data_IF_390040708770
#
_entry.id   IF_390040708770
#
_cell.length_a   1.000
_cell.length_b   1.000
_cell.length_c   1.000
_cell.angle_alpha   90.00
_cell.angle_beta   90.00
_cell.angle_gamma   90.00
#
_symmetry.space_group_name_H-M   'P 1'
#
loop_
_entity.id
_entity.type
_entity.pdbx_description
1 polymer ?
#
# COMPACT_ATOMS: atom_id res chain seq x y z
N UNK A 1 -2.31 8.76 21.65
CA UNK A 1 -2.71 9.59 20.14
C UNK A 1 -3.14 8.38 18.50
N UNK A 2 -4.18 8.48 18.27
CA UNK A 2 -4.80 7.04 17.12
C UNK A 2 -3.94 7.46 15.98
N UNK A 3 -3.34 6.50 15.40
CA UNK A 3 -2.83 6.17 13.83
C UNK A 3 -4.11 5.75 13.13
N UNK A 4 -4.21 6.11 11.71
CA UNK A 4 -5.16 5.53 10.92
C UNK A 4 -3.87 5.80 9.68
N UNK A 5 -4.07 5.08 8.87
CA UNK A 5 -3.60 4.37 7.27
C UNK A 5 -4.88 4.61 6.33
N UNK A 6 -4.48 5.45 5.24
CA UNK A 6 -5.85 5.86 4.40
C UNK A 6 -4.90 5.76 2.92
N UNK A 7 -5.34 4.39 2.10
CA UNK A 7 -4.71 4.54 0.88
C UNK A 7 -6.07 4.93 -0.29
N UNK A 8 -7.55 4.46 -0.20
CA UNK A 8 -8.44 5.01 -0.81
C UNK A 8 -9.39 5.73 -0.40
N UNK A 9 -10.07 6.09 -1.01
CA UNK A 9 -11.41 7.37 -1.05
C UNK A 9 -12.07 6.64 -0.09
N UNK A 10 -12.89 5.19 -0.26
CA UNK A 10 -13.54 4.58 0.13
C UNK A 10 -13.58 4.73 2.00
N UNK A 11 -12.44 4.41 1.92
CA UNK A 11 -11.35 3.95 3.40
C UNK A 11 -11.73 5.30 3.97
N UNK A 12 -11.42 6.25 3.37
CA UNK A 12 -11.52 7.48 3.84
C UNK A 12 -13.10 7.81 4.14
N UNK A 13 -13.99 7.89 3.37
CA UNK A 13 -15.44 7.73 3.66
C UNK A 13 -15.63 6.95 5.08
N UNK A 14 -15.65 5.77 4.73
CA UNK A 14 -15.67 4.63 6.04
C UNK A 14 -15.32 5.54 7.33
N UNK A 15 -13.56 6.11 7.34
CA UNK A 15 -13.01 6.80 8.57
C UNK A 15 -13.82 7.87 9.23
N UNK A 16 -14.32 8.58 8.19
CA UNK A 16 -15.30 9.63 8.60
C UNK A 16 -16.19 9.29 9.01
N UNK A 17 -17.45 8.76 8.44
CA UNK A 17 -18.50 8.11 8.90
C UNK A 17 -18.38 7.40 10.44
N UNK A 18 -17.27 6.65 10.64
CA UNK A 18 -16.91 6.34 11.47
C UNK A 18 -16.35 7.08 12.85
N UNK A 19 -15.69 8.08 12.38
CA UNK A 19 -15.68 9.22 13.46
C UNK A 19 -16.89 10.32 13.90
N UNK A 20 -17.57 10.27 13.21
CA UNK A 20 -19.35 10.81 13.18
C UNK A 20 -20.06 9.84 14.19
N UNK A 21 -20.47 8.40 13.66
CA UNK A 21 -21.13 7.46 14.29
C UNK A 21 -20.64 7.74 16.12
N UNK A 22 -19.35 7.25 15.77
CA UNK A 22 -18.89 7.77 17.34
C UNK A 22 -19.10 8.53 18.07
N UNK A 23 -19.18 9.77 17.78
CA UNK A 23 -19.23 11.37 18.27
C UNK A 23 -17.42 11.54 18.61
N UNK A 24 -16.76 10.97 17.75
CA UNK A 24 -15.32 11.19 17.80
C UNK A 24 -14.63 12.43 17.33
N UNK A 25 -13.35 12.91 17.86
CA UNK A 25 -12.96 14.50 17.11
C UNK A 25 -12.03 13.30 16.30
N UNK A 26 -11.76 14.44 15.01
CA UNK A 26 -10.49 13.98 14.04
C UNK A 26 -9.38 14.43 14.41
N UNK A 27 -9.23 15.10 15.26
CA UNK A 27 -7.90 15.70 16.19
C UNK A 27 -7.85 14.86 16.98
N UNK A 28 -7.80 13.81 17.20
CA UNK A 28 -7.48 12.77 18.10
C UNK A 28 -6.61 11.93 17.60
N UNK A 29 -6.64 11.55 15.98
CA UNK A 29 -6.29 10.76 14.53
C UNK A 29 -4.92 11.67 14.16
N UNK A 30 -3.93 10.74 14.27
CA UNK A 30 -2.68 11.21 12.95
C UNK A 30 -3.26 10.17 11.76
N UNK A 31 -3.32 10.79 10.54
CA UNK A 31 -3.90 10.64 9.52
C UNK A 31 -2.56 10.61 8.41
N UNK A 32 -2.39 9.04 8.37
CA UNK A 32 -1.75 9.00 7.12
C UNK A 32 -1.75 8.70 5.68
N UNK A 33 -2.16 9.66 5.05
CA UNK A 33 -2.38 9.73 3.22
C UNK A 33 -1.48 8.56 2.97
N UNK A 34 -1.89 7.56 2.18
CA UNK A 34 -0.56 6.63 1.53
C UNK A 34 -1.40 7.41 0.16
N UNK A 35 -2.08 7.68 -0.48
CA UNK A 35 -2.07 7.53 -1.69
C UNK A 35 -2.19 9.59 -1.83
N UNK A 36 -1.79 10.11 -3.47
CA UNK A 36 -1.96 11.25 -3.78
C UNK A 36 -3.29 11.70 -3.52
N UNK A 37 -4.60 10.81 -4.24
CA UNK A 37 -5.71 10.98 -4.63
C UNK A 37 -6.57 11.53 -3.19
N UNK A 38 -6.34 10.71 -1.80
CA UNK A 38 -6.38 10.73 -0.79
C UNK A 38 -6.13 12.30 0.16
N UNK A 39 -4.69 12.85 -0.04
CA UNK A 39 -4.04 13.98 -0.14
C UNK A 39 -4.99 15.12 -0.57
N UNK A 40 -5.39 14.88 -1.74
CA UNK A 40 -6.53 15.99 -2.59
C UNK A 40 -7.63 15.83 -2.11
N UNK A 41 -8.22 14.97 -1.58
CA UNK A 41 -9.65 15.02 -0.40
C UNK A 41 -9.47 15.55 0.59
N UNK A 42 -8.56 15.36 1.24
CA UNK A 42 -8.22 15.28 2.75
C UNK A 42 -7.99 16.99 2.56
N UNK A 43 -7.50 17.56 1.79
CA UNK A 43 -6.75 18.98 1.76
C UNK A 43 -8.19 20.07 1.15
N UNK A 44 -8.67 19.33 0.06
CA UNK A 44 -10.26 20.24 -0.06
C UNK A 44 -11.05 20.12 1.17
N UNK A 45 -11.49 18.89 2.12
CA UNK A 45 -12.20 18.70 3.02
C UNK A 45 -11.28 19.83 4.12
N UNK A 46 -10.40 20.31 4.03
CA UNK A 46 -9.51 20.91 5.49
C UNK A 46 -9.40 20.11 6.52
N UNK A 47 -9.10 19.12 6.32
CA UNK A 47 -8.58 18.05 7.17
C UNK A 47 -6.95 17.74 7.20
N UNK A 48 -6.78 17.65 8.21
CA UNK A 48 -5.49 17.98 8.39
C UNK A 48 -4.77 16.23 8.31
N UNK A 49 -3.60 16.14 7.78
CA UNK A 49 -3.35 14.70 7.38
C UNK A 49 -1.34 14.77 7.26
N UNK A 50 -0.88 13.81 7.14
CA UNK A 50 0.97 13.72 6.80
C UNK A 50 0.75 12.82 5.67
N UNK A 51 1.91 13.52 5.18
CA UNK A 51 2.38 13.09 3.73
C UNK A 51 3.37 11.49 4.19
N UNK A 52 3.21 10.87 3.50
CA UNK A 52 4.38 9.21 3.54
C UNK A 52 5.69 9.50 2.88
N UNK A 53 6.04 10.74 2.41
CA UNK A 53 7.32 11.49 1.99
C UNK A 53 8.34 12.17 3.27
N UNK A 54 7.68 12.33 4.32
CA UNK A 54 8.22 12.30 5.32
C UNK A 54 8.74 11.32 6.35
N UNK A 55 8.31 9.82 5.73
CA UNK A 55 8.80 8.65 6.43
C UNK A 55 9.47 7.83 5.13
N UNK A 56 9.53 8.40 4.61
CA UNK A 56 10.06 7.17 3.12
C UNK A 56 11.40 7.97 2.41
N UNK A 57 12.15 8.15 3.29
CA UNK A 57 13.23 8.58 2.08
C UNK A 57 14.47 7.55 1.35
N UNK A 58 15.35 8.03 0.42
CA UNK A 58 16.59 7.15 -0.50
C UNK A 58 16.83 5.97 0.25
N UNK A 59 16.97 6.14 1.39
CA UNK A 59 17.58 5.20 1.95
C UNK A 59 16.24 3.56 1.88
N UNK A 60 15.06 3.94 2.50
CA UNK A 60 14.03 3.53 2.47
C UNK A 60 13.82 2.63 1.17
N UNK A 61 13.76 3.35 0.12
CA UNK A 61 13.28 3.04 -1.34
C UNK A 61 14.71 2.26 -1.94
N UNK A 62 16.00 2.42 -1.84
CA UNK A 62 17.12 1.47 -1.60
C UNK A 62 16.79 0.15 -0.88
N UNK A 63 16.77 0.39 0.16
CA UNK A 63 16.17 -1.35 0.97
C UNK A 63 14.81 -1.91 0.11
N UNK A 64 14.34 -1.46 -0.10
CA UNK A 64 12.60 -1.66 -0.40
C UNK A 64 12.94 -2.48 -2.09
N UNK A 65 14.07 -1.50 -2.77
CA UNK A 65 14.60 -2.47 -4.21
C UNK A 65 15.48 -3.62 -4.16
N UNK A 66 16.31 -3.40 -2.66
CA UNK A 66 17.23 -4.67 -2.37
C UNK A 66 16.02 -5.68 -2.11
N UNK A 67 15.76 -5.33 -1.25
CA UNK A 67 14.61 -6.55 -0.89
C UNK A 67 13.67 -7.37 -2.11
N UNK A 68 13.22 -6.80 -2.64
CA UNK A 68 12.36 -6.96 -3.89
C UNK A 68 13.15 -7.92 -4.78
N UNK A 69 14.95 -7.48 -5.34
CA UNK A 69 15.45 -8.04 -6.38
C UNK A 69 15.95 -9.69 -5.49
N UNK A 70 16.58 -9.61 -4.12
CA UNK A 70 16.49 -10.70 -3.65
C UNK A 70 15.42 -11.29 -3.67
N UNK A 71 13.84 -11.34 -3.57
CA UNK A 71 12.58 -12.16 -3.36
C UNK A 71 12.42 -12.90 -5.36
N UNK A 72 12.70 -11.50 -6.18
CA UNK A 72 12.46 -11.95 -7.14
C UNK A 72 13.75 -12.82 -8.06
N UNK A 73 15.16 -12.87 -7.46
CA UNK A 73 16.38 -13.37 -7.71
C UNK A 73 15.99 -15.49 -7.16
N UNK A 74 15.14 -14.89 -6.09
CA UNK A 74 14.37 -16.66 -5.22
C UNK A 74 13.31 -16.80 -5.91
N UNK A 75 12.78 -16.43 -6.42
CA UNK A 75 11.73 -16.73 -6.95
C UNK A 75 12.45 -17.40 -8.88
N UNK A 76 13.16 -16.81 -9.19
CA UNK A 76 13.49 -17.23 -10.51
C UNK A 76 14.61 -18.36 -10.29
N UNK A 77 15.22 -18.87 -9.62
CA UNK A 77 16.07 -20.02 -9.15
C UNK A 77 14.96 -21.07 -8.80
N UNK A 78 13.71 -20.90 -7.72
CA UNK A 78 12.78 -21.88 -7.73
C UNK A 78 12.27 -22.38 -9.12
N UNK A 79 11.31 -21.39 -9.50
CA UNK A 79 11.02 -21.51 -11.27
C UNK A 79 12.23 -22.13 -12.40
N UNK A 80 13.53 -21.89 -12.35
CA UNK A 80 14.31 -22.55 -12.95
C UNK A 80 14.15 -24.27 -12.97
N UNK A 81 14.23 -24.51 -11.58
CA UNK A 81 13.86 -25.89 -11.01
C UNK A 81 12.99 -26.83 -11.62
N UNK A 82 11.75 -26.15 -11.63
CA UNK A 82 10.77 -26.53 -11.95
C UNK A 82 10.37 -26.55 -13.30
N UNK A 83 10.86 -25.97 -14.31
CA UNK A 83 10.31 -25.82 -15.72
C UNK A 83 11.11 -26.91 -16.90
N UNK A 84 10.51 -28.12 -16.85
CA UNK A 84 10.76 -28.82 -18.07
C UNK A 84 9.35 -28.50 -19.19
N UNK A 85 8.66 -27.22 -18.62
CA UNK A 85 7.98 -26.53 -20.03
C UNK A 85 8.47 -25.39 -20.32
N UNK A 86 8.61 -25.47 -21.81
CA UNK A 86 8.78 -23.95 -22.77
C UNK A 86 8.21 -22.98 -22.52
N UNK A 87 8.07 -22.28 -21.34
CA UNK A 87 7.36 -21.20 -21.26
C UNK A 87 8.26 -20.08 -20.78
N UNK A 88 9.37 -19.48 -21.53
CA UNK A 88 10.39 -18.46 -21.07
C UNK A 88 9.49 -17.21 -21.67
N UNK A 89 8.83 -17.21 -22.33
CA UNK A 89 8.01 -15.93 -22.65
C UNK A 89 7.19 -15.41 -21.49
N UNK A 90 6.73 -16.12 -21.10
CA UNK A 90 5.61 -16.03 -20.08
C UNK A 90 6.40 -15.82 -18.60
N UNK A 91 7.48 -16.27 -18.38
CA UNK A 91 8.12 -16.39 -17.57
C UNK A 91 8.80 -14.98 -16.63
N UNK A 92 9.37 -14.15 -17.86
CA UNK A 92 9.84 -12.86 -17.86
C UNK A 92 8.39 -12.01 -17.50
N UNK A 93 7.29 -12.48 -17.82
CA UNK A 93 5.91 -11.21 -17.45
C UNK A 93 5.84 -11.40 -16.41
N UNK A 94 5.72 -12.62 -15.72
CA UNK A 94 4.90 -12.93 -14.70
C UNK A 94 6.09 -12.57 -13.81
N UNK A 95 7.61 -12.46 -13.63
CA UNK A 95 8.61 -12.23 -13.05
C UNK A 95 7.91 -10.86 -12.84
N UNK A 96 8.14 -9.85 -13.93
CA UNK A 96 8.16 -8.30 -14.32
C UNK A 96 6.52 -8.20 -13.00
N UNK A 97 5.63 -8.60 -13.32
CA UNK A 97 4.44 -8.31 -12.35
C UNK A 97 4.30 -8.73 -11.16
N UNK A 98 5.35 -9.83 -10.32
CA UNK A 98 5.86 -10.37 -8.89
C UNK A 98 6.50 -9.15 -8.64
N UNK A 99 7.36 -8.49 -9.24
CA UNK A 99 8.20 -7.23 -9.11
C UNK A 99 7.43 -6.02 -8.47
N UNK A 100 6.28 -5.80 -9.48
CA UNK A 100 6.20 -4.52 -9.31
C UNK A 100 5.06 -4.48 -8.15
N UNK A 101 4.43 -6.18 -7.37
CA UNK A 101 3.48 -6.37 -6.46
C UNK A 101 4.44 -6.13 -5.26
N UNK A 102 5.57 -6.59 -5.52
CA UNK A 102 6.59 -6.56 -4.05
C UNK A 102 7.13 -5.49 -3.98
N UNK A 103 7.24 -4.85 -4.56
CA UNK A 103 7.86 -3.38 -4.52
C UNK A 103 7.19 -2.12 -4.09
N UNK A 104 5.38 -2.42 -4.43
CA UNK A 104 4.67 -2.06 -3.71
C UNK A 104 4.05 -2.63 -2.36
N UNK A 105 4.08 -3.64 -1.94
CA UNK A 105 3.88 -4.21 -0.91
C UNK A 105 4.89 -4.19 0.13
N UNK A 106 6.42 -3.79 -0.24
CA UNK A 106 7.95 -3.46 0.65
C UNK A 106 7.25 -2.04 1.19
N UNK A 107 7.18 -1.15 -0.23
CA UNK A 107 6.99 0.24 0.06
C UNK A 107 5.99 0.81 1.37
N UNK A 108 4.88 -0.11 1.31
CA UNK A 108 3.67 0.07 2.37
C UNK A 108 4.42 -0.42 3.73
N UNK A 109 5.07 -1.70 3.55
CA UNK A 109 5.53 -1.91 4.90
C UNK A 109 6.73 -0.94 5.49
N UNK A 110 7.46 -0.70 4.35
CA UNK A 110 8.40 0.46 5.04
C UNK A 110 7.72 1.99 5.79
N UNK A 111 6.95 2.27 4.88
CA UNK A 111 6.37 3.35 5.67
C UNK A 111 5.59 2.88 6.73
N UNK A 112 4.66 1.62 6.27
CA UNK A 112 3.91 1.42 8.28
C UNK A 112 4.89 1.42 9.19
N UNK A 113 5.96 0.90 8.87
CA UNK A 113 6.94 0.44 10.09
C UNK A 113 7.62 2.04 10.67
N UNK A 114 7.92 3.10 9.54
CA UNK A 114 8.86 4.36 9.67
C UNK A 114 7.86 4.85 10.65
N UNK A 115 6.57 5.16 10.16
CA UNK A 115 5.45 5.91 10.63
C UNK A 115 4.98 5.30 12.20
N UNK A 116 5.24 3.76 12.44
CA UNK A 116 4.62 3.45 13.65
C UNK A 116 5.70 3.86 14.48
N UNK A 117 7.31 3.51 14.25
CA UNK A 117 8.24 3.92 15.18
C UNK A 117 8.22 4.92 15.18
N UNK A 118 7.76 6.37 14.48
CA UNK A 118 8.41 7.82 15.03
C UNK A 118 7.11 7.98 15.81
N UNK A 119 6.01 7.34 15.33
CA UNK A 119 4.59 8.44 15.94
C UNK A 119 4.66 7.57 17.53
N UNK A 120 4.96 6.10 17.76
CA UNK A 120 4.55 5.32 18.39
C UNK A 120 3.43 5.63 19.04
N UNK A 121 2.28 5.39 17.96
CA UNK A 121 0.88 5.25 18.62
C UNK A 121 0.19 4.53 19.80
N UNK A 122 -0.69 4.88 20.67
CA UNK A 122 -1.50 3.81 21.83
C UNK A 122 -2.35 3.26 20.87
N UNK A 123 -2.97 3.48 19.86
CA UNK A 123 -3.50 2.68 18.93
C UNK A 123 -3.55 2.82 17.59
N UNK A 124 -3.60 2.03 16.82
CA UNK A 124 -3.68 1.50 15.38
C UNK A 124 -5.12 1.45 14.91
N UNK A 125 -5.79 2.33 14.38
CA UNK A 125 -7.24 1.68 13.82
C UNK A 125 -7.05 1.42 12.23
N UNK A 126 -7.39 0.22 12.24
CA UNK A 126 -7.86 -0.89 10.92
C UNK A 126 -8.98 -0.37 10.27
N UNK A 127 -9.38 0.07 8.78
CA UNK A 127 -10.46 0.47 8.08
C UNK A 127 -10.60 -0.65 7.53
N UNK A 128 -11.72 -1.75 7.37
CA UNK A 128 -11.79 -2.75 6.12
C UNK A 128 -12.16 -2.29 4.98
N UNK A 129 -11.35 -2.72 4.04
CA UNK A 129 -11.77 -2.28 2.77
C UNK A 129 -12.40 -2.94 2.09
N UNK A 130 -14.04 -2.58 1.90
CA UNK A 130 -15.31 -3.01 1.06
C UNK A 130 -14.67 -3.31 -0.01
N UNK A 131 -14.01 -2.55 -0.87
CA UNK A 131 -14.02 -3.06 -2.41
C UNK A 131 -12.73 -3.77 -2.24
N UNK A 132 -13.15 -5.21 -2.70
CA UNK A 132 -12.16 -5.88 -3.19
C UNK A 132 -11.06 -6.09 -4.29
N UNK A 133 -10.32 -4.52 -4.41
CA UNK A 133 -9.97 -4.11 -5.28
C UNK A 133 -8.03 -3.83 -4.63
N UNK A 134 -7.86 -5.20 -3.82
CA UNK A 134 -6.43 -5.21 -3.19
C UNK A 134 -5.34 -5.46 -4.56
N UNK A 135 -5.49 -5.19 -5.51
CA UNK A 135 -4.42 -5.10 -7.00
C UNK A 135 -4.67 -4.03 -7.47
N UNK A 136 -5.98 -2.95 -7.06
CA UNK A 136 -6.20 -1.82 -7.94
C UNK A 136 -5.80 -1.24 -8.94
N UNK A 137 -4.52 -0.84 -8.30
CA UNK A 137 -3.69 0.08 -9.55
C UNK A 137 -3.14 -0.64 -10.92
N UNK A 138 -3.10 -2.30 -10.77
CA UNK A 138 -2.44 -3.12 -11.54
C UNK A 138 -3.55 -3.95 -11.91
N UNK A 139 -5.05 -4.19 -11.69
CA UNK A 139 -5.52 -4.43 -11.93
C UNK A 139 -7.20 -4.26 -12.09
N UNK A 140 -7.50 -3.42 -13.17
CA UNK A 140 -9.26 -2.95 -13.20
C UNK A 140 -10.21 -3.97 -13.31
N UNK A 141 -10.81 -3.94 -12.41
CA UNK A 141 -12.08 -5.07 -12.53
C UNK A 141 -13.19 -5.22 -13.35
N UNK A 142 -13.15 -3.66 -14.16
CA UNK A 142 -14.18 -3.52 -15.35
C UNK A 142 -13.50 -4.29 -16.67
N UNK A 143 -12.39 -4.05 -16.96
CA UNK A 143 -11.32 -4.61 -17.84
C UNK A 143 -11.44 -5.71 -17.58
N UNK A 144 -12.39 -6.79 -18.76
CA UNK A 144 -12.37 -8.18 -19.35
C UNK A 144 -11.22 -8.46 -19.88
N UNK A 145 -10.10 -8.49 -19.41
CA UNK A 145 -8.62 -8.80 -20.13
C UNK A 145 -8.63 -10.80 -20.55
N UNK A 146 -9.90 -10.98 -20.34
CA UNK A 146 -9.80 -12.70 -20.54
C UNK A 146 -10.91 -12.76 -21.09
N UNK A 147 -11.16 -12.43 -22.34
CA UNK A 147 -12.23 -13.42 -22.98
C UNK A 147 -11.57 -13.85 -24.40
#
# INVERSE_FOLDING_TARGET
>A
MKLVFIEYIDELNAFIDYVQENKLKLLEFNIIALSTEVQVVLMKRKIKYQNTLAYFNNESHRNCLLKSDAIVQFLNKELQVKSELNIECHKNWYIFLIRLLMNHILWLIEIVTNVVNKIQPTEILSIENQSNNYLGPYINKNEHYLS
#
